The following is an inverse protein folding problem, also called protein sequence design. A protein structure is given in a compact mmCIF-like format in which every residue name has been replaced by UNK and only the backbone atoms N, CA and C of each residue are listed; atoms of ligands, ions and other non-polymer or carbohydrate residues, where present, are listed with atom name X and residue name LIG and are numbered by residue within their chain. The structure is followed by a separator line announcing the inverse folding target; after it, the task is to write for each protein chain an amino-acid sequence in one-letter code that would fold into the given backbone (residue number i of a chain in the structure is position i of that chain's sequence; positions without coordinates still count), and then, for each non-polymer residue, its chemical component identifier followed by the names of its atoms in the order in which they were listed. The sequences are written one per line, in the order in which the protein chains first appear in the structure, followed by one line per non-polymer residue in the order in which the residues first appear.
data_IF_541737391109
#
_entry.id   IF_541737391109
#
_cell.length_a   1.000
_cell.length_b   1.000
_cell.length_c   1.000
_cell.angle_alpha   90.00
_cell.angle_beta   90.00
_cell.angle_gamma   90.00
#
_symmetry.space_group_name_H-M   'P 1'
#
loop_
_entity.id
_entity.type
_entity.pdbx_description
1 polymer ?
#
# COMPACT_ATOMS: atom_id res chain seq x y z
N UNK A 1 -16.22 -0.42 -2.72
CA UNK A 1 -14.72 0.27 -2.92
C UNK A 1 -14.27 0.60 -4.22
N UNK A 2 -14.14 1.16 -5.05
CA UNK A 2 -13.64 0.79 -6.33
C UNK A 2 -11.99 1.16 -6.35
N UNK A 3 -11.28 0.45 -6.79
CA UNK A 3 -9.52 0.33 -6.79
C UNK A 3 -9.29 0.31 -8.39
N UNK A 4 -8.83 1.72 -8.98
CA UNK A 4 -7.89 1.46 -10.11
C UNK A 4 -6.31 0.90 -9.94
N UNK A 5 -6.18 -0.37 -10.49
CA UNK A 5 -5.05 -1.10 -10.49
C UNK A 5 -3.82 -0.81 -12.18
N UNK A 6 -3.77 0.37 -12.32
CA UNK A 6 -3.06 0.62 -13.93
C UNK A 6 -1.64 0.84 -13.45
N UNK A 7 -1.07 0.00 -13.85
CA UNK A 7 0.57 -0.26 -13.69
C UNK A 7 0.53 -0.76 -12.59
N UNK A 8 -0.11 -1.11 -11.70
CA UNK A 8 0.36 -1.91 -10.46
C UNK A 8 0.43 -3.31 -10.62
N UNK A 9 1.70 -3.91 -10.38
CA UNK A 9 1.99 -5.77 -10.20
C UNK A 9 0.61 -6.31 -10.26
N UNK A 10 0.30 -7.32 -10.79
CA UNK A 10 -0.70 -8.04 -11.01
C UNK A 10 -1.22 -8.69 -9.51
N UNK A 11 0.11 -9.05 -8.98
CA UNK A 11 -0.08 -9.76 -7.55
C UNK A 11 -0.47 -8.99 -6.42
N UNK A 12 0.38 -7.45 -6.31
CA UNK A 12 0.03 -6.59 -5.25
C UNK A 12 -1.19 -5.78 -5.83
N UNK A 13 -1.92 -6.09 -6.72
CA UNK A 13 -3.37 -5.62 -7.11
C UNK A 13 -4.36 -6.91 -6.93
N UNK A 14 -3.93 -8.33 -6.80
CA UNK A 14 -5.00 -9.31 -5.94
C UNK A 14 -5.03 -8.85 -4.73
N UNK A 15 -3.80 -9.19 -4.10
CA UNK A 15 -4.15 -8.58 -2.52
C UNK A 15 -4.28 -7.65 -2.21
N UNK A 16 -4.46 -6.59 -2.77
CA UNK A 16 -5.36 -5.25 -1.87
C UNK A 16 -7.08 -5.71 -2.35
N UNK A 17 -7.01 -6.44 -3.49
CA UNK A 17 -8.50 -6.29 -3.92
C UNK A 17 -9.07 -7.96 -3.36
N UNK A 18 -8.63 -8.67 -2.85
CA UNK A 18 -8.62 -9.25 -1.33
C UNK A 18 -8.77 -8.99 -0.15
N UNK A 19 -7.69 -7.86 -0.42
CA UNK A 19 -8.40 -7.12 1.50
C UNK A 19 -9.76 -6.34 1.23
N UNK A 20 -10.08 -6.09 -0.44
CA UNK A 20 -11.47 -4.58 -0.60
C UNK A 20 -12.92 -6.21 0.18
N UNK A 21 -12.83 -7.12 -0.62
CA UNK A 21 -13.28 -8.41 -0.64
C UNK A 21 -13.82 -8.55 0.92
N UNK A 22 -12.71 -8.69 1.54
CA UNK A 22 -12.84 -9.21 3.51
C UNK A 22 -13.48 -8.17 3.74
N UNK A 23 -12.81 -7.12 3.51
CA UNK A 23 -13.65 -5.67 4.22
C UNK A 23 -14.95 -5.60 3.83
N UNK A 24 -15.34 -5.80 2.65
CA UNK A 24 -17.17 -5.39 2.81
C UNK A 24 -17.70 -7.30 3.13
N UNK A 25 -16.87 -8.16 3.21
CA UNK A 25 -17.77 -9.39 4.15
C UNK A 25 -17.56 -8.86 5.18
N UNK A 26 -16.85 -8.54 6.02
CA UNK A 26 -17.10 -7.94 7.20
C UNK A 26 -15.55 -8.51 8.34
N UNK A 27 -15.09 -9.19 7.40
CA UNK A 27 -13.57 -9.71 7.65
C UNK A 27 -12.80 -8.67 7.76
N UNK A 28 -12.63 -8.07 9.12
CA UNK A 28 -11.90 -6.61 9.02
C UNK A 28 -10.16 -7.38 9.24
N UNK A 29 -10.37 -8.08 10.30
CA UNK A 29 -8.55 -8.73 10.79
C UNK A 29 -8.09 -9.37 9.43
N UNK A 30 -8.73 -9.83 8.67
CA UNK A 30 -8.60 -10.71 7.42
C UNK A 30 -8.06 -9.97 6.43
N UNK A 31 -8.60 -8.35 6.48
CA UNK A 31 -8.34 -7.13 6.02
C UNK A 31 -7.19 -7.00 5.83
N UNK A 32 -6.96 -6.65 7.48
CA UNK A 32 -5.81 -6.19 7.66
C UNK A 32 -4.48 -7.00 7.46
N UNK A 33 -4.70 -8.19 7.64
CA UNK A 33 -3.30 -9.55 7.08
C UNK A 33 -2.93 -8.88 5.71
N UNK A 34 -4.23 -8.84 4.69
CA UNK A 34 -3.98 -9.06 3.69
C UNK A 34 -2.97 -7.54 2.98
N UNK A 35 -3.64 -6.33 4.05
CA UNK A 35 -3.26 -4.88 3.59
C UNK A 35 -1.48 -5.04 3.91
N UNK A 36 -0.69 -5.95 4.99
CA UNK A 36 0.21 -6.01 5.29
C UNK A 36 0.99 -7.19 4.21
N UNK A 37 0.31 -7.74 3.54
CA UNK A 37 0.64 -8.57 2.01
C UNK A 37 0.96 -8.08 1.30
N UNK A 38 -0.17 -6.90 1.22
CA UNK A 38 0.32 -5.66 0.01
C UNK A 38 1.65 -5.40 0.32
N UNK A 39 1.86 -4.60 1.58
CA UNK A 39 3.11 -4.47 1.33
C UNK A 39 4.22 -5.23 1.38
N UNK A 40 4.43 -6.36 2.05
CA UNK A 40 5.43 -6.91 1.70
C UNK A 40 5.67 -7.08 0.33
N UNK A 41 4.76 -7.44 -0.29
CA UNK A 41 5.11 -7.85 -1.83
C UNK A 41 5.47 -6.09 -2.41
N UNK A 42 5.01 -5.17 -2.46
CA UNK A 42 5.81 -3.65 -2.57
C UNK A 42 6.59 -3.58 -2.59
N UNK A 43 7.17 -3.83 -1.40
CA UNK A 43 9.06 -4.20 -0.85
C UNK A 43 9.36 -4.78 -1.54
N UNK A 44 8.85 -6.02 -1.93
CA UNK A 44 9.52 -7.36 -3.26
C UNK A 44 9.70 -6.46 -4.20
N UNK A 45 8.37 -5.87 -4.85
CA UNK A 45 8.60 -5.40 -6.29
C UNK A 45 9.68 -4.45 -6.33
N UNK A 46 9.84 -3.73 -5.27
CA UNK A 46 10.85 -2.41 -5.38
C UNK A 46 12.36 -2.75 -5.15
N UNK A 47 12.66 -3.92 -4.47
CA UNK A 47 14.08 -4.40 -4.38
C UNK A 47 14.55 -3.77 -2.81
N UNK A 48 13.42 -3.55 -1.45
CA UNK A 48 13.13 -2.81 -0.68
C UNK A 48 13.55 -4.38 0.67
N UNK A 49 14.69 -4.42 0.68
CA UNK A 49 15.79 -5.91 1.35
C UNK A 49 15.68 -5.25 2.70
N UNK A 50 16.03 -5.89 3.84
CA UNK A 50 15.84 -5.64 5.15
C UNK A 50 15.59 -6.99 6.24
N UNK A 51 15.55 -7.76 6.57
CA UNK A 51 15.50 -8.43 8.04
C UNK A 51 14.34 -8.95 8.18
N UNK A 52 13.63 -7.59 8.30
CA UNK A 52 12.02 -7.68 8.71
C UNK A 52 11.47 -6.50 7.63
N UNK A 53 9.77 -6.68 7.95
CA UNK A 53 9.13 -5.58 7.17
C UNK A 53 9.27 -4.25 7.41
N UNK A 54 9.79 -3.74 9.01
CA UNK A 54 10.06 -2.45 9.06
C UNK A 54 11.17 -1.74 8.36
N UNK A 55 12.58 -2.82 8.21
CA UNK A 55 13.47 -2.78 7.47
C UNK A 55 13.08 -2.55 6.00
N UNK A 56 12.34 -3.13 5.49
CA UNK A 56 12.31 -2.95 4.48
C UNK A 56 10.92 -1.82 3.68
N UNK A 57 10.41 -1.16 4.44
CA UNK A 57 9.79 -0.11 4.60
C UNK A 57 10.35 0.96 4.50
N UNK A 58 11.48 0.55 5.76
CA UNK A 58 13.00 2.12 5.87
C UNK A 58 13.24 2.12 4.42
N UNK A 59 13.53 1.27 3.44
CA UNK A 59 14.25 0.63 2.31
C UNK A 59 13.68 1.14 1.31
N UNK A 60 12.66 1.40 1.27
CA UNK A 60 12.07 1.87 0.34
C UNK A 60 11.84 3.55 0.03
N UNK A 61 12.42 3.57 1.04
CA UNK A 61 12.53 5.70 0.79
C UNK A 61 13.81 5.47 -0.52
N UNK A 62 14.94 4.52 -0.52
CA UNK A 62 15.44 4.92 -1.64
C UNK A 62 15.35 3.84 -2.97
N UNK A 63 14.32 3.66 -2.41
CA UNK A 63 13.55 2.83 -3.70
C UNK A 63 12.88 3.79 -4.76
N UNK A 64 11.77 4.64 -4.40
CA UNK A 64 10.83 4.73 -4.58
C UNK A 64 10.87 6.62 -4.09
N UNK A 65 10.11 7.35 -5.05
CA UNK A 65 9.64 8.42 -4.27
C UNK A 65 8.83 8.49 -3.99
N UNK A 66 8.12 8.60 -2.50
CA UNK A 66 6.96 8.61 -1.31
C UNK A 66 7.52 9.44 -0.97
N UNK A 67 6.24 10.18 -0.61
CA UNK A 67 6.22 11.45 0.55
C UNK A 67 6.12 10.91 1.76
N UNK A 68 6.95 11.89 2.68
CA UNK A 68 7.10 11.35 3.90
C UNK A 68 5.81 10.92 4.78
N UNK A 69 4.83 11.23 4.89
CA UNK A 69 3.90 11.00 5.16
C UNK A 69 2.97 9.37 4.98
N UNK A 70 3.21 8.84 3.91
CA UNK A 70 3.12 7.66 3.19
C UNK A 70 3.98 6.24 3.94
N UNK A 71 5.15 7.22 3.81
CA UNK A 71 6.10 6.15 4.22
C UNK A 71 5.54 5.51 5.67
N UNK A 72 5.25 6.85 6.62
CA UNK A 72 4.43 6.38 8.31
C UNK A 72 2.95 6.01 8.19
N UNK A 73 2.59 6.18 6.94
CA UNK A 73 1.90 5.45 6.84
C UNK A 73 1.51 3.95 6.36
N UNK A 74 2.96 3.74 6.06
CA UNK A 74 3.05 2.02 5.85
C UNK A 74 3.53 1.73 7.18
N UNK A 75 4.07 2.73 7.73
CA UNK A 75 4.90 1.80 9.10
C UNK A 75 3.38 1.27 9.81
N UNK A 76 2.33 2.17 9.87
CA UNK A 76 1.44 2.32 10.67
C UNK A 76 0.92 0.92 10.48
N UNK A 77 0.10 0.42 8.90
CA UNK A 77 -0.63 -0.43 8.07
C UNK A 77 0.81 -1.43 8.72
N UNK A 78 1.88 -1.38 8.92
CA UNK A 78 2.83 -2.96 9.23
C UNK A 78 2.09 -2.99 10.87
N UNK A 79 2.15 -2.12 11.37
CA UNK A 79 1.65 -2.16 13.03
C UNK A 79 0.26 -2.93 13.11
N UNK A 80 -0.75 -2.81 12.29
CA UNK A 80 -1.89 -2.94 12.34
C UNK A 80 -1.63 -4.38 11.78
N UNK A 81 -1.22 -4.88 10.79
CA UNK A 81 -1.04 -6.46 9.82
C UNK A 81 -0.49 -7.15 11.43
N UNK A 82 0.30 -6.05 11.79
CA UNK A 82 1.16 -7.44 13.14
C UNK A 82 -0.24 -7.49 14.17
N UNK A 83 -0.86 -6.69 14.87
CA UNK A 83 -1.90 -6.93 15.67
C UNK A 83 -2.91 -7.83 15.09
N UNK A 84 -3.09 -7.76 13.82
CA UNK A 84 -3.90 -9.15 13.45
C UNK A 84 -3.26 -10.02 13.02
N UNK A 85 -2.37 -10.57 12.99
CA UNK A 85 -1.61 -11.70 12.87
C UNK A 85 -1.07 -12.40 14.25
N UNK A 86 -1.27 -11.44 15.15
CA UNK A 86 -0.25 -11.92 16.87
C UNK A 86 -1.45 -11.91 18.11
N UNK A 87 -1.75 -12.50 18.28
CA UNK A 87 -2.86 -12.35 19.68
C UNK A 87 -1.96 -11.32 20.56
N UNK A 88 -0.72 -11.38 20.73
CA UNK A 88 -0.16 -10.65 21.95
C UNK A 88 -0.06 -9.28 21.70
N UNK A 89 0.10 -8.79 20.35
CA UNK A 89 0.36 -7.63 20.12
C UNK A 89 -0.61 -6.99 19.87
N UNK A 90 -0.40 -5.20 20.42
CA UNK A 90 -2.02 -4.95 21.10
C UNK A 90 -1.28 -3.40 21.12
N UNK A 91 -1.47 -2.90 19.78
CA UNK A 91 -0.94 -1.51 19.88
C UNK A 91 -2.44 -0.80 19.09
N UNK A 92 -3.46 -1.52 18.63
CA UNK A 92 -4.75 -1.50 18.55
C UNK A 92 -5.16 -2.24 19.65
N UNK A 93 -6.64 -1.40 19.87
CA UNK A 93 -7.93 -2.04 20.81
C UNK A 93 -8.59 -3.13 20.32
N UNK A 94 -8.80 -2.74 18.65
CA UNK A 94 -9.98 -4.06 17.90
C UNK A 94 -9.56 -3.32 16.22
N UNK A 95 -9.51 -4.24 15.63
CA UNK A 95 -9.91 -4.16 14.39
C UNK A 95 -10.85 -4.16 13.45
N UNK A 96 -11.54 -3.25 13.70
CA UNK A 96 -13.21 -3.32 13.27
C UNK A 96 -12.99 -2.33 11.90
N UNK A 97 -14.38 -1.98 11.18
CA UNK A 97 -14.66 -1.33 10.23
C UNK A 97 -13.95 0.22 9.91
N UNK A 98 -13.66 0.25 10.98
CA UNK A 98 -13.27 1.71 10.41
C UNK A 98 -11.44 1.78 10.32
N UNK A 99 -11.33 0.84 11.02
CA UNK A 99 -9.54 0.72 10.73
C UNK A 99 -9.18 0.02 9.67
N UNK A 100 -9.89 -0.93 9.21
CA UNK A 100 -10.09 -1.52 7.99
C UNK A 100 -10.21 -0.56 6.63
N UNK A 101 -11.00 0.14 6.89
CA UNK A 101 -11.52 1.18 5.71
C UNK A 101 -10.20 2.00 5.92
N UNK A 102 -9.61 2.82 6.65
CA UNK A 102 -8.51 3.98 6.73
C UNK A 102 -7.13 3.19 6.12
N UNK A 103 -6.65 1.92 6.52
CA UNK A 103 -5.69 1.34 5.99
C UNK A 103 -5.99 0.60 4.97
N UNK A 104 -7.30 0.54 4.06
CA UNK A 104 -7.43 -0.02 2.70
C UNK A 104 -7.13 1.31 1.83
N UNK A 105 -7.60 2.74 2.39
CA UNK A 105 -7.59 4.06 1.58
C UNK A 105 -6.45 4.42 1.69
N UNK A 106 -5.37 4.36 3.06
CA UNK A 106 -3.77 4.63 2.73
C UNK A 106 -3.08 3.34 2.09
N UNK A 107 -3.51 2.35 1.81
CA UNK A 107 -2.82 1.28 1.00
C UNK A 107 -2.55 1.80 -0.60
N UNK A 108 -4.31 2.16 -0.76
CA UNK A 108 -4.21 2.76 -2.46
C UNK A 108 -3.24 4.00 -2.66
N UNK A 109 -3.65 4.97 -1.64
CA UNK A 109 -2.60 6.25 -2.21
C UNK A 109 -1.22 5.72 -2.12
N UNK A 110 -0.74 4.93 -1.34
CA UNK A 110 0.91 4.67 -1.48
C UNK A 110 1.07 3.44 -2.43
N UNK A 111 0.12 2.63 -2.98
CA UNK A 111 0.20 2.28 -4.52
C UNK A 111 -0.25 3.23 -5.73
N UNK A 112 -0.57 4.08 -5.45
CA UNK A 112 -0.26 5.27 -6.31
C UNK A 112 0.60 5.99 -6.63
N UNK A 113 1.35 6.57 -5.67
CA UNK A 113 2.39 7.49 -5.46
C UNK A 113 3.34 6.55 -5.90
N UNK A 114 3.71 5.24 -5.68
CA UNK A 114 4.45 4.14 -6.17
C UNK A 114 4.66 3.86 -7.61
N UNK A 115 3.34 3.63 -8.20
CA UNK A 115 3.16 3.54 -9.69
C UNK A 115 2.28 3.99 -10.40
N UNK A 116 1.84 5.15 -10.09
CA UNK A 116 0.88 5.51 -10.86
C UNK A 116 0.52 7.15 -11.16
N UNK A 117 1.52 7.82 -9.97
CA UNK A 117 2.01 9.56 -10.36
C UNK A 117 2.58 9.52 -11.28
N UNK A 118 3.76 9.09 -11.79
CA UNK A 118 4.51 9.58 -12.77
C UNK A 118 4.14 9.04 -14.16
N UNK A 119 3.34 7.98 -14.41
CA UNK A 119 2.41 7.85 -15.43
C UNK A 119 1.78 8.93 -15.58
N UNK A 120 0.86 9.17 -14.72
CA UNK A 120 -0.28 10.59 -14.71
C UNK A 120 0.30 11.79 -15.33
N UNK A 121 1.78 11.93 -14.63
CA UNK A 121 2.27 12.90 -15.28
C UNK A 121 3.22 12.94 -16.51
N UNK A 122 3.39 11.92 -17.15
CA UNK A 122 3.95 11.84 -17.93
C UNK A 122 3.12 11.82 -19.03
N UNK A 123 1.29 11.32 -18.87
CA UNK A 123 0.41 11.47 -19.86
C UNK A 123 0.26 13.29 -19.64
N UNK A 124 0.14 13.92 -19.01
CA UNK A 124 -0.10 15.15 -18.96
C UNK A 124 1.24 15.99 -19.93
N UNK A 125 2.22 15.79 -19.69
CA UNK A 125 3.32 16.13 -20.49
C UNK A 125 3.14 15.77 -21.69
N UNK A 126 2.09 14.81 -21.95
CA UNK A 126 2.39 14.56 -23.74
C UNK A 126 1.46 15.40 -24.61
N UNK A 127 1.02 16.22 -23.46
CA UNK A 127 -0.19 17.20 -24.43
C UNK A 127 0.26 18.47 -24.67
N UNK A 128 1.81 18.28 -23.91
CA UNK A 128 2.35 19.96 -23.91
C UNK A 128 2.58 19.60 -26.22
N UNK A 129 2.75 20.84 -26.78
CA UNK A 129 3.05 21.02 -27.82
C UNK A 129 4.34 20.95 -28.18
N UNK A 130 5.15 20.50 -29.40
CA UNK A 130 6.44 19.92 -29.32
C UNK A 130 7.13 21.49 -29.87
N UNK A 131 8.70 20.98 -29.06
CA UNK A 131 9.07 22.33 -29.73
C UNK A 131 9.30 22.78 -31.16
N UNK A 132 9.05 23.98 -31.48
CA UNK A 132 9.27 24.46 -33.18
C UNK A 132 10.75 24.19 -33.36
N UNK A 133 11.40 23.42 -34.67
CA UNK A 133 12.72 22.75 -35.17
C UNK A 133 13.42 24.63 -35.24
#
# INVERSE_FOLDING_TARGET
MDFDNTNIPQEIAASLEEALKCHGAGCYRASALLVRRTLEELCADKNATGDNLKKRIEALKSAAIIPPGLLEAADELRVLGNDAAHIEAKDYDAIGPKESEIAIELTKELLKAVYQYDDLVAKLKAFKKQPSP
#
